data_IF_134377169487
#
_entry.id   IF_134377169487
#
_cell.length_a   1.000
_cell.length_b   1.000
_cell.length_c   1.000
_cell.angle_alpha   90.00
_cell.angle_beta   90.00
_cell.angle_gamma   90.00
#
_symmetry.space_group_name_H-M   'P 1'
#
loop_
_entity.id
_entity.type
_entity.pdbx_description
1 polymer ?
#
# COMPACT_ATOMS: atom_id res chain seq x y z
N UNK A 1 -14.72 -3.75 -0.13
CA UNK A 1 -14.40 -3.61 1.08
C UNK A 1 -12.57 -2.72 0.69
N UNK A 2 -11.64 -3.77 -0.45
CA UNK A 2 -10.70 -3.16 -0.33
C UNK A 2 -10.72 -1.91 -0.98
N UNK A 3 -11.15 -1.28 -1.70
CA UNK A 3 -11.83 -0.05 -2.53
C UNK A 3 -11.81 0.91 -1.67
N UNK A 4 -12.55 0.46 -0.44
CA UNK A 4 -13.46 1.28 0.68
C UNK A 4 -11.91 1.76 1.13
N UNK A 5 -11.17 0.85 1.72
CA UNK A 5 -10.24 1.53 2.64
C UNK A 5 -8.81 1.56 1.87
N UNK A 6 -8.62 2.02 1.04
CA UNK A 6 -7.89 2.81 -0.14
C UNK A 6 -7.92 4.05 -0.36
N UNK A 7 -9.57 4.18 -0.14
CA UNK A 7 -10.16 5.55 -0.47
C UNK A 7 -9.99 6.61 0.44
N UNK A 8 -10.33 5.53 1.79
CA UNK A 8 -10.19 5.68 3.33
C UNK A 8 -8.69 6.54 3.66
N UNK A 9 -7.63 5.91 2.87
CA UNK A 9 -6.28 6.35 2.99
C UNK A 9 -5.94 7.51 2.02
N UNK A 10 -6.50 7.45 0.94
CA UNK A 10 -6.44 8.65 0.21
C UNK A 10 -6.93 9.89 0.51
N UNK A 11 -8.23 9.75 1.77
CA UNK A 11 -8.64 11.02 2.21
C UNK A 11 -7.89 11.77 3.21
N UNK A 12 -6.52 11.05 3.33
CA UNK A 12 -5.38 11.73 4.56
C UNK A 12 -4.86 13.09 3.42
N UNK A 13 -4.65 13.73 3.64
CA UNK A 13 -4.19 15.20 2.99
C UNK A 13 -2.98 14.89 2.81
N UNK A 14 -2.00 13.94 3.27
CA UNK A 14 -0.87 13.35 3.04
C UNK A 14 -0.70 12.31 2.12
N UNK A 15 -1.08 11.66 1.51
CA UNK A 15 -1.33 10.50 0.59
C UNK A 15 -1.67 10.60 -0.37
N UNK A 16 -0.72 10.73 -1.46
CA UNK A 16 -1.13 10.51 -2.80
C UNK A 16 -1.59 9.46 -3.90
N UNK A 17 -0.89 8.54 -3.16
CA UNK A 17 -1.50 7.14 -3.39
C UNK A 17 -1.65 5.91 -2.71
N UNK A 18 -2.63 5.27 -3.25
CA UNK A 18 -2.50 3.79 -2.02
C UNK A 18 -3.24 2.61 -3.31
N UNK A 19 -2.47 2.02 -2.77
CA UNK A 19 -2.85 0.15 -4.33
C UNK A 19 -2.81 -1.10 -3.07
N UNK A 20 -3.38 -1.77 -3.61
CA UNK A 20 -3.96 -3.28 -3.83
C UNK A 20 -2.93 -4.11 -4.12
N UNK A 21 -1.56 -5.13 -4.22
CA UNK A 21 -1.59 -5.67 -5.03
C UNK A 21 -1.77 -7.62 -4.49
N UNK A 22 -1.91 -7.98 -5.59
CA UNK A 22 -2.21 -9.40 -4.84
C UNK A 22 -0.69 -10.51 -4.89
N UNK A 23 -1.09 -11.29 -4.78
CA UNK A 23 0.32 -12.39 -4.40
C UNK A 23 1.52 -12.46 -5.54
N UNK A 24 0.83 -11.95 -6.70
CA UNK A 24 1.95 -12.27 -8.27
C UNK A 24 2.31 -11.03 -8.47
N UNK A 25 1.87 -9.91 -7.61
CA UNK A 25 2.26 -8.42 -7.90
C UNK A 25 1.75 -7.42 -9.01
N UNK A 26 0.57 -7.66 -9.30
CA UNK A 26 -0.85 -7.44 -9.94
C UNK A 26 -1.51 -6.41 -9.08
N UNK A 27 -1.62 -5.50 -9.37
CA UNK A 27 -2.65 -4.25 -8.93
C UNK A 27 -3.84 -4.86 -8.96
N UNK A 28 -4.49 -4.50 -7.77
CA UNK A 28 -5.79 -5.83 -7.55
C UNK A 28 -6.42 -4.45 -7.35
N UNK A 29 -6.25 -3.23 -6.73
CA UNK A 29 -7.16 -1.87 -5.99
C UNK A 29 -6.30 -1.01 -6.21
N UNK A 30 -6.62 0.29 -6.62
CA UNK A 30 -5.90 1.76 -6.66
C UNK A 30 -6.78 3.03 -6.05
N UNK A 31 -5.94 3.80 -5.91
CA UNK A 31 -6.44 5.06 -5.95
C UNK A 31 -5.27 6.20 -5.81
N UNK A 32 -5.10 7.12 -6.48
CA UNK A 32 -6.29 7.04 -8.01
C UNK A 32 -6.34 5.63 -8.95
N UNK A 33 -7.48 5.66 -9.62
CA UNK A 33 -7.86 4.07 -10.23
C UNK A 33 -7.21 4.54 -11.77
N UNK A 34 -5.92 4.56 -12.05
CA UNK A 34 -5.33 5.12 -13.35
C UNK A 34 -4.36 4.08 -13.68
N UNK A 35 -3.82 4.25 -14.96
CA UNK A 35 -2.97 2.91 -15.49
C UNK A 35 -1.17 3.81 -15.13
N UNK A 36 -1.33 5.29 -14.84
CA UNK A 36 0.19 5.64 -14.62
C UNK A 36 0.61 5.01 -12.78
N UNK A 37 -0.59 5.08 -12.15
CA UNK A 37 -0.89 4.95 -10.65
C UNK A 37 0.09 3.05 -10.77
N UNK A 38 -1.11 2.71 -11.31
CA UNK A 38 -0.64 1.40 -11.53
C UNK A 38 0.35 0.31 -12.18
N UNK A 39 0.72 1.21 -12.91
CA UNK A 39 2.51 0.60 -13.54
C UNK A 39 3.12 1.25 -12.57
N UNK A 40 3.57 2.28 -11.69
CA UNK A 40 4.07 2.69 -10.77
C UNK A 40 4.67 2.01 -9.99
N UNK A 41 3.37 1.53 -9.25
CA UNK A 41 3.06 0.46 -8.26
C UNK A 41 3.27 -0.91 -8.11
N UNK A 42 3.37 -1.40 -9.53
CA UNK A 42 3.97 -2.46 -9.83
C UNK A 42 5.24 -2.56 -9.98
N UNK A 43 5.53 -1.38 -10.12
CA UNK A 43 7.33 -1.38 -9.93
C UNK A 43 7.91 -1.33 -9.09
N UNK A 44 7.27 -0.83 -8.28
CA UNK A 44 7.62 -0.88 -6.45
C UNK A 44 7.81 -2.22 -5.91
N UNK A 45 6.62 -2.75 -6.23
CA UNK A 45 6.83 -3.92 -6.21
C UNK A 45 7.47 -5.08 -6.42
N UNK A 46 7.85 -5.06 -8.18
CA UNK A 46 8.66 -6.11 -8.28
C UNK A 46 9.91 -5.91 -7.65
N UNK A 47 10.68 -4.69 -7.30
CA UNK A 47 11.92 -4.49 -6.72
C UNK A 47 12.01 -4.68 -5.41
N UNK A 48 10.41 -4.88 -4.98
CA UNK A 48 10.77 -5.33 -3.26
C UNK A 48 9.90 -6.51 -3.03
N UNK A 49 9.50 -6.86 -3.91
CA UNK A 49 8.83 -8.49 -3.74
C UNK A 49 10.02 -9.36 -3.94
N UNK A 50 11.04 -8.79 -4.85
CA UNK A 50 12.89 -9.74 -4.89
C UNK A 50 13.34 -10.05 -4.27
N UNK A 51 12.96 -9.55 -2.27
CA UNK A 51 13.56 -9.83 -1.36
C UNK A 51 12.65 -10.17 -0.08
N UNK A 52 12.49 -11.70 -0.02
CA UNK A 52 11.58 -11.88 1.30
C UNK A 52 11.80 -11.56 2.75
N UNK A 53 12.76 -10.52 2.49
CA UNK A 53 13.07 -9.99 4.21
C UNK A 53 12.12 -8.70 4.51
N UNK A 54 11.59 -8.16 3.41
CA UNK A 54 10.49 -6.93 4.04
C UNK A 54 9.15 -7.12 4.04
N UNK A 55 8.62 -7.06 5.17
CA UNK A 55 7.14 -7.03 5.93
C UNK A 55 6.68 -5.66 5.45
N UNK A 56 7.42 -5.00 6.21
CA UNK A 56 6.82 -3.48 6.59
C UNK A 56 8.58 -3.29 6.36
N UNK A 57 8.30 -1.47 5.13
CA UNK A 57 9.43 -0.88 4.94
C UNK A 57 9.07 0.04 4.68
N UNK A 58 9.70 1.18 4.27
CA UNK A 58 9.60 2.83 4.32
C UNK A 58 10.85 2.87 3.40
N UNK A 59 10.53 3.35 2.24
CA UNK A 59 11.30 4.42 0.95
C UNK A 59 11.37 5.60 1.03
N UNK A 60 12.21 6.12 1.31
CA UNK A 60 12.29 8.01 1.58
C UNK A 60 13.39 8.20 0.34
N UNK A 61 12.78 9.14 -0.47
CA UNK A 61 13.23 9.39 -1.68
C UNK A 61 12.98 11.25 -1.50
N UNK A 62 14.15 11.76 -2.20
CA UNK A 62 14.03 13.42 -2.76
C UNK A 62 12.86 13.91 -1.91
N UNK A 63 11.83 13.02 -2.86
CA UNK A 63 10.07 14.44 -3.37
C UNK A 63 8.81 13.34 -2.45
N UNK A 64 9.26 11.73 -2.54
CA UNK A 64 8.22 11.06 -1.76
C UNK A 64 8.66 10.06 -0.97
N UNK A 65 7.73 9.59 0.08
CA UNK A 65 7.76 8.27 0.99
C UNK A 65 6.99 7.42 0.92
N UNK A 66 7.20 6.17 0.57
CA UNK A 66 6.48 5.16 0.03
C UNK A 66 6.70 4.21 1.11
N UNK A 67 5.41 4.08 1.51
CA UNK A 67 5.35 2.65 2.65
C UNK A 67 4.72 1.42 2.12
N UNK A 68 5.57 0.44 2.46
CA UNK A 68 4.77 -0.87 1.47
C UNK A 68 4.77 -1.86 3.09
N UNK A 69 3.54 -2.42 3.38
CA UNK A 69 2.77 -3.23 4.27
C UNK A 69 2.51 -4.28 3.95
N UNK A 70 3.35 -5.54 4.06
CA UNK A 70 2.66 -7.16 3.81
C UNK A 70 1.77 -7.55 4.75
N UNK A 71 0.65 -7.71 3.12
CA UNK A 71 -0.53 -8.55 4.03
C UNK A 71 -0.58 -10.04 4.01
N UNK A 72 -1.76 -10.62 5.05
CA UNK A 72 -1.79 -11.78 4.82
C UNK A 72 -1.69 -12.44 3.41
N UNK A 73 -1.63 -14.13 2.89
CA UNK A 73 -1.56 -14.42 1.66
C UNK A 73 -0.91 -13.65 0.54
N UNK A 74 0.01 -13.13 1.12
CA UNK A 74 1.45 -12.33 0.34
C UNK A 74 0.71 -11.42 -0.31
N UNK A 75 -0.10 -10.90 0.05
CA UNK A 75 -0.90 -9.25 -0.95
C UNK A 75 0.11 -8.29 0.05
N UNK A 76 0.12 -7.22 -0.73
CA UNK A 76 0.78 -6.09 -0.42
C UNK A 76 -0.02 -4.59 -0.29
N UNK A 77 0.28 -3.56 0.60
CA UNK A 77 -0.22 -2.40 0.64
C UNK A 77 0.58 -1.37 0.26
N UNK A 78 0.66 -0.98 -0.42
CA UNK A 78 1.89 0.03 -0.81
C UNK A 78 0.63 1.76 -1.02
N UNK A 79 1.66 2.54 -0.06
CA UNK A 79 1.17 4.17 -0.23
C UNK A 79 2.14 5.04 -0.05
N UNK A 80 1.95 5.90 -1.19
CA UNK A 80 3.10 7.10 -1.28
C UNK A 80 2.51 8.64 -0.42
N UNK A 81 3.01 8.80 0.09
CA UNK A 81 2.96 10.45 0.58
C UNK A 81 3.88 11.07 0.45
N UNK A 82 3.46 12.57 0.43
CA UNK A 82 4.35 14.05 0.47
C UNK A 82 5.35 13.58 1.38
N UNK A 83 7.22 14.26 1.42
CA UNK A 83 7.73 14.77 2.19
C UNK A 83 7.45 15.20 3.40
N UNK A 84 6.47 15.95 3.44
CA UNK A 84 6.05 16.61 4.45
C UNK A 84 5.06 16.41 5.01
N UNK A 85 4.99 14.78 5.06
CA UNK A 85 3.86 14.17 6.21
C UNK A 85 3.95 13.98 7.35
N UNK A 86 3.55 13.62 8.65
CA UNK A 86 4.00 12.99 9.61
C UNK A 86 3.97 11.66 9.87
N UNK A 87 4.76 11.22 9.77
CA UNK A 87 5.51 9.63 9.43
C UNK A 87 4.80 9.09 10.35
N UNK A 88 4.89 9.19 11.31
CA UNK A 88 4.43 8.26 12.59
C UNK A 88 3.04 7.93 12.62
N UNK A 89 2.25 9.57 12.48
CA UNK A 89 0.80 9.32 11.99
C UNK A 89 0.79 8.55 10.26
N UNK A 90 1.25 8.44 9.64
CA UNK A 90 0.79 8.27 8.39
C UNK A 90 1.01 6.37 8.57
N UNK A 91 2.47 6.08 9.23
CA UNK A 91 1.84 4.48 9.79
C UNK A 91 0.90 4.16 10.16
N UNK A 92 0.56 4.96 11.31
CA UNK A 92 -0.29 4.52 12.00
C UNK A 92 -1.48 4.27 11.34
N UNK A 93 -1.69 5.08 10.47
CA UNK A 93 -2.80 4.73 9.33
C UNK A 93 -2.58 3.60 8.57
N UNK A 94 -1.83 3.81 8.44
CA UNK A 94 -1.41 2.65 7.02
C UNK A 94 -1.58 1.59 7.83
N UNK A 95 -1.09 0.83 9.06
CA UNK A 95 -1.48 -0.15 9.84
C UNK A 95 -2.32 -0.66 10.29
N UNK A 96 -3.28 0.57 10.33
CA UNK A 96 -4.82 0.46 10.45
C UNK A 96 -5.68 0.05 9.32
N UNK A 97 -5.30 0.27 8.44
CA UNK A 97 -5.73 -0.22 6.92
C UNK A 97 -5.29 -1.36 6.58
N UNK A 98 -4.13 -1.96 7.21
CA UNK A 98 -3.59 -3.28 6.70
C UNK A 98 -4.23 -4.09 7.56
N UNK A 99 -4.27 -3.64 8.67
CA UNK A 99 -5.32 -4.70 9.92
C UNK A 99 -6.77 -5.28 9.11
N UNK A 100 -7.22 -4.25 8.76
CA UNK A 100 -8.43 -3.98 8.08
C UNK A 100 -8.24 -4.93 7.15
N UNK A 101 -7.75 -4.47 6.10
CA UNK A 101 -7.38 -5.43 4.70
C UNK A 101 -6.88 -6.92 5.67
N UNK A 102 -6.39 -7.24 6.72
CA UNK A 102 -5.91 -8.99 6.77
C UNK A 102 -7.21 -9.29 7.04
N UNK A 103 -8.17 -8.80 8.00
CA UNK A 103 -9.34 -9.64 8.63
C UNK A 103 -10.24 -9.78 6.99
N UNK A 104 -10.50 -8.49 6.01
CA UNK A 104 -11.02 -8.90 5.40
C UNK A 104 -10.56 -10.52 4.61
N UNK A 105 -9.27 -10.44 4.17
CA UNK A 105 -8.90 -11.26 3.22
C UNK A 105 -8.94 -12.35 4.11
N UNK A 106 -8.42 -12.77 4.98
CA UNK A 106 -8.58 -13.71 6.03
C UNK A 106 -10.26 -14.39 5.83
N UNK A 107 -11.27 -13.24 5.78
CA UNK A 107 -12.59 -14.07 6.03
C UNK A 107 -12.83 -14.47 4.37
N UNK A 108 -12.57 -13.69 3.82
CA UNK A 108 -12.69 -14.01 2.36
C UNK A 108 -11.94 -15.40 1.36
N UNK A 109 -11.06 -16.38 2.29
CA UNK A 109 -10.72 -17.31 1.87
C UNK A 109 -11.53 -18.23 2.06
N UNK A 110 -11.59 -18.96 0.60
CA UNK A 110 -12.36 -20.23 0.57
C UNK A 110 -11.03 -21.32 -0.09
#
# INVERSE_FOLDING_TARGET
>A
MEEFVISDLRDSEYISCAAILDDQGFVKSSNPNNNETKQRMSKFAEILLASDEFNKTSIITEYRIIIIHRLVRNFTLIVECSTNSNLGLIREEVASAASRLDTYLSSTSN
#
